data_IF_033158525136
#
_entry.id   IF_033158525136
#
_cell.length_a   1.000
_cell.length_b   1.000
_cell.length_c   1.000
_cell.angle_alpha   90.00
_cell.angle_beta   90.00
_cell.angle_gamma   90.00
#
_symmetry.space_group_name_H-M   'P 1'
#
loop_
_entity.id
_entity.type
_entity.pdbx_description
1 polymer ?
#
# COMPACT_ATOMS: atom_id res chain seq x y z
N UNK A 1 21.24 3.57 -2.65
CA UNK A 1 20.70 2.78 -1.73
C UNK A 1 19.29 3.98 -1.45
N UNK A 2 19.20 4.98 -1.04
CA UNK A 2 17.85 5.90 -1.70
C UNK A 2 17.31 5.94 -2.71
N UNK A 3 18.08 6.10 -4.18
CA UNK A 3 17.58 5.83 -5.79
C UNK A 3 16.80 4.88 -5.57
N UNK A 4 17.44 3.88 -4.76
CA UNK A 4 17.03 2.12 -5.28
C UNK A 4 15.67 1.57 -4.37
N UNK A 5 15.31 2.52 -3.54
CA UNK A 5 14.54 1.91 -2.26
C UNK A 5 13.33 3.22 -3.22
N UNK A 6 13.35 4.33 -3.81
CA UNK A 6 12.65 4.91 -4.33
C UNK A 6 12.41 4.56 -5.71
N UNK A 7 13.02 4.08 -6.63
CA UNK A 7 12.75 3.16 -7.99
C UNK A 7 11.82 2.34 -7.38
N UNK A 8 12.70 1.24 -6.43
CA UNK A 8 11.24 0.34 -6.00
C UNK A 8 10.47 0.41 -5.71
N UNK A 9 10.40 1.41 -4.80
CA UNK A 9 8.61 1.84 -4.54
C UNK A 9 8.04 2.54 -5.52
N UNK A 10 8.03 3.05 -6.62
CA UNK A 10 7.72 4.00 -7.50
C UNK A 10 7.01 2.44 -8.54
N UNK A 11 8.09 1.65 -8.86
CA UNK A 11 7.82 0.18 -10.04
C UNK A 11 7.29 -0.63 -8.92
N UNK A 12 7.88 -1.45 -8.33
CA UNK A 12 7.59 -2.49 -7.78
C UNK A 12 6.31 -2.34 -6.57
N UNK A 13 6.26 -1.65 -5.90
CA UNK A 13 4.91 -0.81 -4.90
C UNK A 13 3.90 -0.48 -5.64
N UNK A 14 4.22 0.29 -6.31
CA UNK A 14 3.27 1.12 -6.60
C UNK A 14 2.52 1.07 -8.11
N UNK A 15 3.68 0.58 -9.00
CA UNK A 15 3.15 0.22 -10.30
C UNK A 15 3.20 0.99 -11.02
N UNK A 16 3.64 2.73 -10.82
CA UNK A 16 3.79 3.37 -11.49
C UNK A 16 4.77 3.45 -12.81
N UNK A 17 4.56 2.75 -13.79
CA UNK A 17 5.08 3.26 -15.25
C UNK A 17 4.41 4.36 -15.82
N UNK A 18 4.42 5.26 -15.20
CA UNK A 18 3.98 6.69 -16.71
C UNK A 18 4.44 7.79 -16.45
N UNK A 19 4.78 8.58 -17.70
CA UNK A 19 6.12 9.04 -18.14
C UNK A 19 5.96 11.00 -17.17
N UNK A 20 5.15 10.58 -16.19
CA UNK A 20 5.33 12.32 -15.62
C UNK A 20 5.26 11.90 -14.04
N UNK A 21 5.85 10.70 -13.75
CA UNK A 21 6.12 10.08 -12.30
C UNK A 21 7.09 9.65 -12.56
N UNK A 22 8.18 9.70 -13.46
CA UNK A 22 9.82 8.78 -13.63
C UNK A 22 10.46 9.64 -12.64
N UNK A 23 10.67 9.16 -11.52
CA UNK A 23 11.66 9.91 -11.18
C UNK A 23 13.38 9.38 -11.54
N UNK A 24 13.61 10.47 -12.11
CA UNK A 24 15.37 11.07 -12.84
C UNK A 24 15.62 11.48 -11.84
N UNK A 25 17.07 10.60 -10.71
CA UNK A 25 17.64 11.09 -9.98
C UNK A 25 18.95 12.27 -10.34
N UNK A 26 19.22 12.43 -11.84
CA UNK A 26 20.06 13.58 -12.34
C UNK A 26 19.35 14.57 -13.05
N UNK A 27 17.98 14.54 -13.04
CA UNK A 27 17.30 16.22 -13.19
C UNK A 27 17.68 17.17 -11.96
N UNK A 28 18.61 18.18 -12.54
CA UNK A 28 18.83 18.72 -11.51
C UNK A 28 17.84 19.83 -11.06
N UNK A 29 16.57 20.20 -11.63
CA UNK A 29 15.84 21.09 -11.53
C UNK A 29 14.65 20.57 -10.34
N UNK A 30 14.05 19.44 -10.20
CA UNK A 30 13.44 18.96 -9.29
C UNK A 30 13.44 17.86 -8.66
N UNK A 31 14.79 17.14 -8.25
CA UNK A 31 15.03 15.77 -7.60
C UNK A 31 14.74 15.86 -5.93
N UNK A 32 13.36 15.37 -6.12
CA UNK A 32 13.27 14.97 -4.09
C UNK A 32 13.78 14.00 -3.62
N UNK A 33 14.67 13.31 -2.83
CA UNK A 33 14.86 12.37 -2.15
C UNK A 33 13.76 11.72 -0.76
N UNK A 34 12.94 11.10 -1.31
CA UNK A 34 12.08 10.45 -0.34
C UNK A 34 12.53 9.47 0.37
N UNK A 35 13.17 9.36 1.82
CA UNK A 35 13.77 8.20 2.65
C UNK A 35 12.15 7.95 3.79
N UNK A 36 12.49 6.01 4.14
CA UNK A 36 11.75 5.95 5.26
C UNK A 36 12.51 6.27 6.18
N UNK A 37 11.51 6.62 7.67
CA UNK A 37 11.83 7.20 8.67
C UNK A 37 11.50 6.34 10.21
N UNK A 38 12.49 6.40 11.33
CA UNK A 38 11.84 6.04 12.06
C UNK A 38 11.66 7.01 13.55
N UNK A 39 10.80 6.95 14.79
CA UNK A 39 11.45 7.27 15.67
C UNK A 39 12.89 7.28 16.46
N UNK A 40 13.37 7.81 16.44
CA UNK A 40 15.11 7.62 17.23
C UNK A 40 14.68 7.37 18.84
N UNK A 41 15.56 7.21 18.95
CA UNK A 41 15.72 6.33 20.63
C UNK A 41 15.02 6.86 21.84
N UNK A 42 15.15 8.28 21.30
CA UNK A 42 14.53 9.34 22.66
C UNK A 42 12.69 9.50 21.90
N UNK A 43 12.20 9.17 21.23
CA UNK A 43 10.99 9.52 20.50
C UNK A 43 11.14 10.91 19.99
N UNK A 44 12.05 12.16 19.76
CA UNK A 44 11.31 13.33 19.94
C UNK A 44 12.39 13.55 18.49
N UNK A 45 13.09 12.96 18.11
CA UNK A 45 13.92 12.79 17.12
C UNK A 45 13.37 12.06 15.99
N UNK A 46 13.10 12.43 14.79
CA UNK A 46 13.05 11.51 13.40
C UNK A 46 14.66 10.92 13.03
N UNK A 47 15.35 9.66 12.14
CA UNK A 47 15.96 9.00 12.20
C UNK A 47 15.84 8.39 10.75
N UNK A 48 16.77 8.10 9.65
CA UNK A 48 16.28 7.41 8.71
C UNK A 48 16.49 6.04 8.76
N UNK A 49 15.57 5.37 8.16
CA UNK A 49 15.45 4.11 8.53
C UNK A 49 16.58 3.33 7.37
N UNK A 50 18.17 3.09 7.70
CA UNK A 50 19.02 2.45 7.07
C UNK A 50 18.51 1.39 6.99
N UNK A 51 18.75 0.44 7.94
CA UNK A 51 18.22 -1.07 8.32
C UNK A 51 17.16 -1.68 7.32
N UNK A 52 16.54 -0.46 6.98
CA UNK A 52 14.98 -0.68 6.36
C UNK A 52 15.45 -0.90 4.62
N UNK A 53 16.40 0.40 4.75
CA UNK A 53 16.75 0.54 3.21
C UNK A 53 17.31 -0.12 2.86
N UNK A 54 18.95 -1.09 3.73
CA UNK A 54 19.34 -2.32 3.29
C UNK A 54 18.31 -3.47 3.38
N UNK A 55 17.77 -3.91 4.10
CA UNK A 55 16.58 -4.95 3.59
C UNK A 55 16.08 -4.61 2.20
N UNK A 56 15.02 -3.20 1.69
CA UNK A 56 14.73 -3.17 0.10
C UNK A 56 15.92 -3.88 -0.51
N UNK A 57 17.49 -3.08 -0.73
CA UNK A 57 18.44 -2.78 -1.23
C UNK A 57 18.65 -4.63 -1.36
N UNK A 58 18.57 -5.30 -0.42
CA UNK A 58 18.83 -6.99 -0.58
C UNK A 58 17.63 -7.72 -0.94
N UNK A 59 16.45 -7.65 -1.02
CA UNK A 59 15.30 -8.02 -1.15
C UNK A 59 14.43 -7.66 -2.57
N UNK A 60 15.34 -6.40 -3.19
CA UNK A 60 14.97 -5.45 -4.62
C UNK A 60 14.14 -6.41 -5.59
N UNK A 61 14.69 -7.71 -6.15
CA UNK A 61 14.57 -8.48 -6.96
C UNK A 61 13.91 -10.03 -6.66
N UNK A 62 13.26 -10.21 -5.33
CA UNK A 62 12.28 -11.36 -5.23
C UNK A 62 11.03 -10.78 -5.61
N UNK A 63 10.38 -11.54 -6.26
CA UNK A 63 9.08 -11.99 -6.62
C UNK A 63 8.61 -13.08 -6.07
N UNK A 64 7.24 -13.29 -5.88
CA UNK A 64 6.76 -14.62 -5.74
C UNK A 64 7.31 -15.60 -6.39
N UNK A 65 7.93 -16.60 -5.85
CA UNK A 65 8.33 -17.81 -6.52
C UNK A 65 7.45 -19.38 -5.89
N UNK A 66 7.75 -20.54 -7.02
CA UNK A 66 6.68 -21.53 -5.93
C UNK A 66 8.15 -22.00 -4.90
N UNK A 67 7.12 -22.33 -3.31
CA UNK A 67 8.00 -23.21 -2.37
C UNK A 67 7.83 -24.19 -2.70
N UNK A 68 9.19 -25.08 -2.19
CA UNK A 68 8.90 -26.56 -2.39
C UNK A 68 7.98 -27.09 -1.01
N UNK A 69 7.41 -28.28 -1.29
CA UNK A 69 6.95 -28.83 -0.16
C UNK A 69 7.89 -29.07 0.93
N UNK A 70 9.02 -29.53 1.27
CA UNK A 70 9.98 -29.80 2.25
C UNK A 70 10.55 -28.06 3.35
N UNK A 71 10.13 -27.52 2.45
CA UNK A 71 10.03 -25.76 3.32
C UNK A 71 8.84 -25.93 3.85
N UNK A 72 7.78 -26.35 3.18
CA UNK A 72 6.60 -26.13 3.31
C UNK A 72 6.03 -26.74 4.78
N UNK A 73 6.79 -28.02 4.73
CA UNK A 73 6.30 -28.70 6.12
C UNK A 73 7.10 -28.50 7.29
N UNK A 74 8.31 -27.29 6.99
CA UNK A 74 8.57 -26.88 8.57
C UNK A 74 7.88 -25.60 8.80
N UNK A 75 6.49 -25.23 8.25
CA UNK A 75 6.33 -23.61 8.04
C UNK A 75 5.01 -23.63 9.81
N UNK A 76 5.76 -23.17 10.35
CA UNK A 76 5.27 -22.44 11.46
C UNK A 76 4.26 -21.41 11.36
N UNK A 77 3.16 -21.23 11.51
CA UNK A 77 2.60 -19.97 11.69
C UNK A 77 3.18 -18.65 12.89
N UNK A 78 3.43 -17.51 12.49
CA UNK A 78 3.82 -17.16 13.26
C UNK A 78 2.87 -15.19 13.02
N UNK A 79 1.86 -15.10 14.46
CA UNK A 79 0.82 -13.70 13.93
C UNK A 79 1.70 -12.92 14.25
N UNK A 80 2.64 -12.66 14.83
CA UNK A 80 3.32 -11.08 15.01
C UNK A 80 3.31 -10.78 13.44
N UNK A 81 4.30 -11.78 12.63
CA UNK A 81 4.92 -11.41 11.23
C UNK A 81 3.79 -11.15 10.07
N UNK A 82 2.33 -11.45 10.63
CA UNK A 82 1.21 -10.93 10.08
C UNK A 82 0.53 -10.28 10.15
N UNK A 83 0.85 -9.56 11.44
CA UNK A 83 -0.28 -8.37 12.02
C UNK A 83 -0.37 -7.04 11.22
N UNK A 84 0.90 -6.01 10.65
CA UNK A 84 1.24 -5.30 9.55
C UNK A 84 1.68 -6.17 8.58
N UNK A 85 1.23 -6.98 7.73
CA UNK A 85 1.83 -7.64 6.84
C UNK A 85 1.17 -7.43 5.39
N UNK A 86 1.91 -7.07 4.12
CA UNK A 86 1.34 -7.45 3.23
C UNK A 86 2.04 -8.73 2.22
N UNK A 87 1.01 -9.14 1.92
CA UNK A 87 1.13 -10.88 1.60
C UNK A 87 1.09 -11.01 0.15
N UNK A 88 1.30 -11.85 -0.44
CA UNK A 88 1.61 -12.16 -1.81
C UNK A 88 1.72 -13.64 -2.31
N UNK A 89 0.24 -14.17 -2.82
CA UNK A 89 0.39 -15.48 -3.20
C UNK A 89 1.49 -15.79 -3.87
N UNK A 90 2.28 -17.16 -3.62
CA UNK A 90 3.17 -17.75 -4.67
C UNK A 90 2.74 -18.86 -5.71
N UNK A 91 1.55 -19.46 -5.66
CA UNK A 91 1.06 -20.21 -6.72
C UNK A 91 -0.06 -19.73 -7.57
N UNK A 92 0.11 -18.74 -7.63
CA UNK A 92 -0.84 -18.29 -8.84
C UNK A 92 -0.47 -16.70 -9.39
N UNK A 93 -0.58 -16.39 -10.43
CA UNK A 93 -0.46 -14.78 -11.42
C UNK A 93 1.11 -14.44 -11.14
N UNK A 94 1.81 -15.44 -11.29
CA UNK A 94 3.43 -15.34 -11.33
C UNK A 94 3.98 -13.98 -11.90
N UNK A 95 3.77 -13.86 -13.11
CA UNK A 95 3.91 -12.50 -13.97
C UNK A 95 3.53 -11.57 -13.74
N UNK A 96 2.38 -11.32 -13.00
CA UNK A 96 1.48 -10.34 -12.42
C UNK A 96 1.53 -10.48 -10.79
N UNK A 97 2.11 -10.41 -9.74
CA UNK A 97 1.72 -10.57 -8.36
C UNK A 97 0.85 -9.88 -7.98
N UNK A 98 -0.11 -10.34 -7.06
CA UNK A 98 -1.23 -9.48 -6.14
C UNK A 98 -1.17 -9.57 -5.01
N UNK A 99 -0.85 -8.16 -4.36
CA UNK A 99 -0.38 -7.69 -3.10
C UNK A 99 -1.80 -7.74 -2.50
N UNK A 100 -1.75 -7.68 -0.93
CA UNK A 100 -3.08 -7.70 0.16
C UNK A 100 -2.34 -6.93 1.31
N UNK A 101 -3.41 -6.60 1.94
CA UNK A 101 -3.41 -6.62 3.44
C UNK A 101 -3.86 -7.60 3.87
N UNK A 102 -3.09 -7.87 5.12
CA UNK A 102 -3.55 -8.66 5.62
C UNK A 102 -3.95 -7.78 7.09
N UNK A 103 -5.64 -8.22 6.60
CA UNK A 103 -6.80 -7.43 7.29
C UNK A 103 -7.10 -8.18 8.96
N UNK A 104 -7.11 -9.08 8.79
CA UNK A 104 -7.56 -9.76 10.13
C UNK A 104 -7.33 -11.26 9.60
N UNK A 105 -6.45 -11.83 11.49
CA UNK A 105 -5.85 -13.38 11.42
C UNK A 105 -7.23 -14.12 11.60
N UNK A 106 -7.73 -14.71 11.01
CA UNK A 106 -9.06 -15.36 11.29
C UNK A 106 -8.55 -16.71 12.54
N UNK A 107 -8.26 -16.71 13.60
CA UNK A 107 -8.29 -17.89 14.20
C UNK A 107 -9.67 -18.87 14.55
N UNK A 108 -10.42 -18.27 14.47
CA UNK A 108 -11.50 -19.06 13.86
C UNK A 108 -12.08 -20.26 12.68
N UNK A 109 -10.47 -19.77 11.88
CA UNK A 109 -11.06 -20.37 10.40
C UNK A 109 -9.35 -21.39 10.59
N UNK A 110 -9.59 -22.54 9.80
CA UNK A 110 -8.75 -23.29 9.52
C UNK A 110 -9.04 -23.84 7.57
N UNK A 111 -7.57 -24.38 7.51
CA UNK A 111 -7.90 -25.21 5.81
C UNK A 111 -9.03 -25.73 5.92
N UNK A 112 -9.40 -26.80 7.00
CA UNK A 112 -10.65 -27.58 6.81
C UNK A 112 -11.93 -27.07 7.41
N UNK A 113 -12.00 -25.56 7.59
CA UNK A 113 -13.49 -25.10 7.55
C UNK A 113 -14.07 -24.88 6.03
N UNK A 114 -15.22 -24.50 6.56
CA UNK A 114 -16.27 -24.30 4.98
C UNK A 114 -15.77 -23.43 4.21
N UNK A 115 -15.79 -23.44 2.64
CA UNK A 115 -15.48 -22.67 1.66
C UNK A 115 -16.60 -22.02 1.70
N UNK A 116 -16.45 -20.66 1.34
CA UNK A 116 -17.84 -20.17 0.76
C UNK A 116 -18.36 -19.96 -0.74
N UNK A 117 -18.06 -20.86 -1.16
CA UNK A 117 -18.73 -21.10 -2.41
C UNK A 117 -19.26 -22.89 -2.70
N UNK A 118 -20.33 -22.55 -3.48
CA UNK A 118 -21.00 -24.05 -3.65
C UNK A 118 -20.10 -25.69 -4.33
N UNK A 119 -18.92 -24.87 -4.66
CA UNK A 119 -18.13 -25.69 -5.76
C UNK A 119 -17.32 -26.71 -4.96
N UNK A 120 -16.99 -26.64 -3.99
CA UNK A 120 -15.89 -27.09 -2.82
C UNK A 120 -16.61 -27.31 -1.36
N UNK A 121 -16.38 -28.28 -0.30
CA UNK A 121 -16.55 -28.62 1.02
C UNK A 121 -16.04 -27.50 1.91
N UNK A 122 -14.54 -27.47 1.63
CA UNK A 122 -13.59 -26.56 2.21
C UNK A 122 -11.99 -26.16 1.62
N UNK A 123 -11.51 -25.19 1.87
CA UNK A 123 -10.46 -24.65 1.91
C UNK A 123 -9.68 -25.56 1.46
N UNK A 124 -9.20 -26.62 2.12
CA UNK A 124 -8.26 -27.45 1.62
C UNK A 124 -8.27 -28.42 0.62
N UNK A 125 -9.82 -28.64 0.60
CA UNK A 125 -10.26 -29.96 -0.71
C UNK A 125 -10.34 -28.63 -2.33
N UNK A 126 -10.32 -27.32 -1.93
CA UNK A 126 -9.85 -26.52 -3.10
C UNK A 126 -8.73 -26.25 -3.46
N UNK A 127 -7.91 -25.59 -2.52
CA UNK A 127 -6.38 -25.79 -2.60
C UNK A 127 -5.42 -26.81 -3.08
N UNK A 128 -6.03 -28.40 -2.45
CA UNK A 128 -5.75 -29.44 -2.77
C UNK A 128 -6.13 -30.07 -4.37
N UNK A 129 -7.19 -29.67 -4.53
CA UNK A 129 -8.46 -29.75 -5.72
C UNK A 129 -7.84 -29.35 -7.27
N UNK A 130 -7.24 -28.28 -6.59
CA UNK A 130 -6.72 -27.01 -7.82
C UNK A 130 -5.21 -26.91 -7.61
N UNK A 131 -4.32 -27.35 -6.90
CA UNK A 131 -2.95 -26.79 -6.76
C UNK A 131 -1.88 -28.09 -5.81
N UNK A 132 -2.67 -28.61 -5.14
CA UNK A 132 -2.15 -29.82 -4.15
C UNK A 132 -1.12 -29.57 -3.34
N UNK A 133 -1.29 -28.11 -3.33
CA UNK A 133 -0.25 -27.51 -2.22
C UNK A 133 -0.66 -26.95 -0.73
N UNK A 134 -1.51 -27.71 -0.34
CA UNK A 134 -1.66 -27.28 1.53
C UNK A 134 -1.13 -28.39 2.15
N UNK A 135 -0.65 -28.20 3.09
CA UNK A 135 0.37 -29.33 4.71
C UNK A 135 -0.10 -28.84 6.02
N UNK A 136 -0.17 -27.31 6.14
CA UNK A 136 -0.79 -27.40 7.18
C UNK A 136 -2.54 -26.82 7.48
N UNK A 137 -2.97 -28.27 8.09
CA UNK A 137 -4.31 -28.23 7.68
C UNK A 137 -5.26 -27.21 9.35
N UNK A 138 -4.19 -26.67 10.29
CA UNK A 138 -4.62 -26.29 11.59
C UNK A 138 -3.75 -25.25 11.98
N UNK A 139 -3.15 -24.42 10.52
CA UNK A 139 -3.11 -22.89 10.51
C UNK A 139 -4.23 -22.20 10.53
N UNK A 140 -4.19 -21.01 11.07
CA UNK A 140 -5.19 -19.84 10.76
C UNK A 140 -5.36 -19.45 9.74
N UNK A 141 -6.52 -19.13 9.05
CA UNK A 141 -6.51 -18.31 7.85
C UNK A 141 -6.38 -16.97 8.14
N UNK A 142 -5.92 -16.21 6.96
CA UNK A 142 -5.84 -14.63 6.50
C UNK A 142 -7.18 -13.84 6.37
N UNK A 143 -7.80 -13.40 6.54
CA UNK A 143 -8.68 -12.31 6.09
C UNK A 143 -7.88 -11.18 5.27
N UNK A 144 -8.04 -10.79 3.80
CA UNK A 144 -7.29 -10.09 2.79
C UNK A 144 -8.07 -8.88 2.01
N UNK A 145 -7.61 -7.69 2.01
CA UNK A 145 -7.71 -6.56 1.13
C UNK A 145 -6.96 -6.66 0.20
N UNK A 146 -7.52 -6.37 -1.01
CA UNK A 146 -6.53 -5.32 -2.04
C UNK A 146 -5.79 -4.53 -1.48
N UNK A 147 -5.04 -4.22 -2.18
CA UNK A 147 -3.50 -3.32 -2.03
C UNK A 147 -4.52 -1.94 -2.59
N UNK A 148 -5.36 -2.32 -3.70
CA UNK A 148 -6.10 -0.93 -4.79
C UNK A 148 -5.12 -0.44 -5.06
N UNK A 149 -5.50 -0.38 -6.53
CA UNK A 149 -4.41 0.44 -7.31
C UNK A 149 -5.22 2.44 -7.44
N UNK A 150 -6.20 2.53 -6.59
CA UNK A 150 -6.38 3.41 -6.38
C UNK A 150 -5.63 4.88 -5.76
N UNK A 151 -4.64 5.24 -6.53
CA UNK A 151 -4.00 5.97 -6.56
C UNK A 151 -4.80 7.94 -6.75
N UNK A 152 -5.88 7.88 -6.36
CA UNK A 152 -6.57 9.19 -6.51
C UNK A 152 -6.72 9.52 -5.40
N UNK A 153 -5.95 10.38 -4.26
CA UNK A 153 -7.23 10.53 -2.88
C UNK A 153 -6.83 11.70 -3.07
N UNK A 154 -7.57 12.78 -4.17
CA UNK A 154 -7.77 13.98 -4.27
C UNK A 154 -9.60 14.18 -4.61
N UNK A 155 -9.83 12.79 -4.53
CA UNK A 155 -11.66 13.18 -4.26
C UNK A 155 -12.14 12.90 -2.96
N UNK A 156 -13.07 13.80 -2.52
CA UNK A 156 -13.62 13.31 -1.04
C UNK A 156 -14.14 11.98 -1.04
N UNK A 157 -14.38 11.64 -0.07
CA UNK A 157 -14.30 10.44 0.57
C UNK A 157 -16.23 10.14 0.60
N UNK A 158 -16.76 11.38 0.41
CA UNK A 158 -18.37 11.60 0.32
C UNK A 158 -19.01 11.46 -1.36
N UNK A 159 -17.44 11.87 -2.10
CA UNK A 159 -18.18 12.46 -3.49
C UNK A 159 -17.44 11.34 -4.14
N UNK A 160 -18.26 10.77 -5.44
CA UNK A 160 -17.97 10.16 -6.81
C UNK A 160 -17.05 11.47 -7.66
N UNK A 161 -15.96 10.75 -8.64
CA UNK A 161 -15.50 11.59 -9.82
C UNK A 161 -16.55 12.64 -10.19
N UNK A 162 -17.81 12.80 -10.21
CA UNK A 162 -19.15 13.65 -10.53
C UNK A 162 -19.56 14.36 -9.27
N UNK A 163 -18.81 14.70 -8.33
CA UNK A 163 -19.02 15.31 -7.41
C UNK A 163 -20.49 15.07 -6.25
N UNK A 164 -20.85 13.78 -7.11
CA UNK A 164 -22.25 13.33 -6.32
C UNK A 164 -22.10 13.08 -5.03
N UNK A 165 -22.49 12.57 -3.96
CA UNK A 165 -22.79 12.01 -2.54
C UNK A 165 -22.91 11.13 -2.78
N UNK A 166 -21.67 9.94 -2.50
CA UNK A 166 -21.89 8.42 -2.19
C UNK A 166 -22.53 8.06 -1.07
N UNK A 167 -23.73 7.11 -1.49
CA UNK A 167 -24.43 6.82 -0.29
C UNK A 167 -24.02 6.19 0.85
N UNK A 168 -24.22 6.49 1.91
CA UNK A 168 -23.86 6.34 3.38
C UNK A 168 -24.51 5.07 3.84
N UNK A 169 -23.87 3.59 3.94
CA UNK A 169 -24.37 2.67 4.65
C UNK A 169 -24.40 2.57 5.35
N UNK A 170 -25.50 1.74 6.19
CA UNK A 170 -25.95 1.73 7.30
C UNK A 170 -24.79 0.97 8.10
N UNK A 171 -25.05 0.95 9.75
CA UNK A 171 -23.84 0.50 10.36
C UNK A 171 -24.47 -1.39 10.48
N UNK A 172 -25.70 -1.71 10.34
CA UNK A 172 -26.23 -3.23 9.83
C UNK A 172 -25.36 -3.51 8.61
N UNK A 173 -25.62 -2.80 7.51
CA UNK A 173 -24.84 -3.48 5.80
C UNK A 173 -23.24 -3.33 6.41
N UNK A 174 -22.65 -2.40 6.88
CA UNK A 174 -21.56 -2.91 7.12
C UNK A 174 -21.31 -4.26 8.17
N UNK A 175 -21.86 -4.39 9.17
CA UNK A 175 -21.83 -5.45 9.94
C UNK A 175 -22.05 -6.45 8.88
N UNK A 176 -23.23 -6.82 8.24
CA UNK A 176 -23.59 -7.73 7.25
C UNK A 176 -22.27 -8.53 6.08
N UNK A 177 -21.86 -7.30 5.77
CA UNK A 177 -20.13 -7.76 5.14
C UNK A 177 -19.71 -7.98 5.18
N UNK A 178 -19.23 -7.62 6.57
CA UNK A 178 -17.94 -7.91 7.90
C UNK A 178 -18.39 -9.50 7.94
N UNK A 179 -19.49 -10.01 8.23
CA UNK A 179 -19.57 -11.35 8.09
C UNK A 179 -19.94 -11.77 7.12
N UNK A 180 -19.92 -11.66 6.20
CA UNK A 180 -20.28 -12.36 4.61
C UNK A 180 -19.09 -12.86 4.10
N UNK A 181 -18.48 -14.34 4.63
CA UNK A 181 -17.04 -14.95 3.79
C UNK A 181 -17.33 -14.76 2.83
N UNK A 182 -18.33 -14.61 1.75
CA UNK A 182 -18.71 -14.42 0.43
C UNK A 182 -17.57 -13.08 -0.53
N UNK A 183 -17.90 -12.05 0.45
CA UNK A 183 -17.39 -10.80 0.56
C UNK A 183 -16.12 -10.82 0.65
N UNK A 184 -15.48 -11.66 1.30
CA UNK A 184 -13.78 -11.76 1.83
C UNK A 184 -13.27 -12.52 1.58
N UNK A 185 -12.03 -11.94 0.98
CA UNK A 185 -10.66 -13.04 0.46
C UNK A 185 -10.01 -13.33 1.40
N UNK A 186 -10.33 -14.54 1.71
CA UNK A 186 -9.36 -15.76 2.54
C UNK A 186 -8.77 -16.38 1.90
N UNK A 187 -7.23 -16.28 2.55
CA UNK A 187 -6.01 -16.91 2.03
C UNK A 187 -5.61 -17.68 3.32
N UNK A 188 -4.28 -18.68 3.10
CA UNK A 188 -3.41 -19.17 3.63
C UNK A 188 -2.49 -18.92 4.02
N UNK A 189 -1.92 -18.44 4.74
CA UNK A 189 -0.60 -18.09 5.37
C UNK A 189 0.63 -19.17 4.48
N UNK A 190 0.50 -20.13 4.59
CA UNK A 190 1.72 -20.94 3.99
C UNK A 190 1.89 -20.89 2.59
N UNK A 191 0.62 -20.58 1.66
CA UNK A 191 0.64 -20.40 0.07
C UNK A 191 0.84 -18.68 -0.24
N UNK A 192 1.49 -18.03 0.95
CA UNK A 192 1.47 -16.79 1.00
C UNK A 192 2.84 -16.18 1.24
N UNK A 193 3.96 -15.50 0.24
CA UNK A 193 4.78 -14.46 0.48
C UNK A 193 4.72 -13.37 1.36
N UNK A 194 5.43 -12.89 2.39
CA UNK A 194 5.10 -11.67 2.96
C UNK A 194 6.77 -10.34 2.57
N UNK A 195 5.44 -9.70 2.13
CA UNK A 195 6.42 -8.79 0.90
C UNK A 195 6.92 -7.82 2.21
N UNK A 196 8.41 -7.36 2.08
CA UNK A 196 9.41 -6.36 2.64
C UNK A 196 8.71 -5.21 3.13
N UNK A 197 7.73 -4.48 2.78
CA UNK A 197 7.19 -3.31 2.94
C UNK A 197 5.82 -3.64 4.27
N UNK A 198 6.09 -3.34 5.42
CA UNK A 198 4.86 -3.13 6.11
C UNK A 198 3.64 -2.67 5.56
N UNK A 199 2.42 -2.94 5.97
CA UNK A 199 1.33 -2.87 5.11
C UNK A 199 0.94 -1.11 5.81
N UNK A 200 1.11 -0.80 6.75
CA UNK A 200 1.25 0.44 7.38
C UNK A 200 2.16 1.43 6.21
N UNK A 201 3.48 1.40 6.16
CA UNK A 201 4.28 2.03 5.40
C UNK A 201 3.49 1.73 3.79
N UNK A 202 3.21 0.58 3.19
CA UNK A 202 2.42 0.89 1.91
C UNK A 202 1.20 1.61 1.66
N UNK A 203 0.88 1.91 2.82
CA UNK A 203 -0.41 2.77 2.53
C UNK A 203 0.08 4.10 3.13
N UNK A 204 1.07 4.49 3.19
CA UNK A 204 1.46 6.12 3.57
C UNK A 204 2.38 6.14 2.09
N UNK A 205 2.90 4.66 1.16
CA UNK A 205 3.39 5.04 -0.31
C UNK A 205 2.47 5.42 -1.25
N UNK A 206 1.35 4.21 -1.03
CA UNK A 206 0.36 4.75 -2.10
C UNK A 206 0.02 6.58 -2.00
N UNK A 207 -0.07 7.29 -1.08
CA UNK A 207 -0.26 8.80 -1.30
C UNK A 207 0.78 9.32 -1.68
N UNK A 208 1.88 8.89 -2.13
CA UNK A 208 3.41 9.39 -2.04
C UNK A 208 2.78 10.30 -3.54
N UNK A 209 2.57 9.75 -4.79
CA UNK A 209 2.06 10.34 -5.95
C UNK A 209 0.97 11.62 -6.19
N UNK A 210 0.14 11.33 -4.89
CA UNK A 210 -1.04 12.64 -5.08
C UNK A 210 -0.13 14.17 -3.97
N UNK A 211 0.76 13.40 -2.68
CA UNK A 211 1.28 14.38 -1.95
C UNK A 211 2.43 15.15 -2.83
N UNK A 212 3.04 14.51 -3.58
CA UNK A 212 4.27 14.97 -4.73
C UNK A 212 3.55 15.65 -5.71
N UNK A 213 2.30 15.40 -6.46
CA UNK A 213 1.61 16.30 -7.34
C UNK A 213 0.84 17.45 -6.75
N UNK A 214 0.34 17.48 -5.35
CA UNK A 214 0.32 18.53 -4.41
C UNK A 214 1.11 19.87 -4.48
N UNK A 215 2.75 19.26 -3.59
CA UNK A 215 2.94 20.00 -3.67
C UNK A 215 4.11 20.69 -5.15
N UNK A 216 4.48 19.95 -6.34
CA UNK A 216 4.49 20.70 -7.18
C UNK A 216 3.84 21.53 -7.69
N UNK A 217 2.03 21.20 -7.57
CA UNK A 217 1.45 22.60 -7.96
C UNK A 217 1.35 23.93 -6.94
N UNK A 218 1.56 23.68 -5.62
CA UNK A 218 2.22 24.74 -4.70
C UNK A 218 2.97 25.43 -5.24
N UNK A 219 4.24 24.65 -5.37
CA UNK A 219 5.49 25.52 -6.04
C UNK A 219 5.16 26.71 -7.13
N UNK A 220 4.47 25.75 -8.43
CA UNK A 220 4.32 26.07 -9.08
C UNK A 220 3.55 27.76 -9.07
N UNK A 221 2.26 27.95 -8.45
CA UNK A 221 1.60 28.42 -8.16
C UNK A 221 2.34 30.18 -7.05
N UNK A 222 3.56 29.22 -6.28
CA UNK A 222 4.30 30.41 -6.05
C UNK A 222 5.65 30.94 -6.66
N UNK A 223 5.77 30.22 -7.45
CA UNK A 223 6.63 30.89 -9.00
C UNK A 223 5.67 31.84 -9.88
N UNK A 224 4.28 31.63 -10.08
CA UNK A 224 3.43 32.35 -10.34
C UNK A 224 3.00 33.48 -9.53
N UNK A 225 3.20 33.35 -8.65
CA UNK A 225 2.83 34.40 -7.32
C UNK A 225 3.68 35.67 -7.13
N UNK A 226 5.20 34.93 -7.99
CA UNK A 226 6.39 35.62 -7.29
C UNK A 226 6.71 36.36 -9.21
N UNK A 227 6.24 35.82 -10.18
CA UNK A 227 6.96 36.03 -11.01
C UNK A 227 5.58 37.48 -11.56
N UNK A 228 4.32 37.51 -11.03
CA UNK A 228 3.57 38.50 -11.19
C UNK A 228 3.60 39.31 -10.22
N UNK A 229 4.11 39.77 -8.94
CA UNK A 229 4.66 40.58 -8.25
C UNK A 229 6.22 41.21 -8.34
N UNK A 230 6.89 40.67 -9.55
CA UNK A 230 7.89 41.12 -10.18
C UNK A 230 7.63 42.05 -11.06
N UNK A 231 6.74 41.30 -12.01
CA UNK A 231 6.99 41.87 -13.27
C UNK A 231 5.44 43.12 -13.46
N UNK A 232 4.12 42.39 -12.81
CA UNK A 232 3.33 43.48 -12.90
C UNK A 232 3.25 44.58 -11.86
N UNK A 233 4.13 44.80 -10.80
CA UNK A 233 3.91 45.03 -9.39
C UNK A 233 2.80 44.61 -8.76
N UNK A 234 2.08 43.46 -8.75
CA UNK A 234 0.80 43.45 -8.11
C UNK A 234 1.02 41.99 -6.89
N UNK A 235 0.80 42.08 -5.92
CA UNK A 235 1.18 41.62 -4.07
C UNK A 235 2.90 41.89 -3.54
N UNK A 236 2.83 41.14 -2.91
CA UNK A 236 3.95 40.84 -2.44
C UNK A 236 4.96 40.01 -2.74
N UNK A 237 6.19 40.08 -3.47
CA UNK A 237 7.18 39.41 -3.32
C UNK A 237 7.60 37.94 -2.46
N UNK A 238 8.11 38.70 -1.16
CA UNK A 238 7.97 37.88 -0.13
C UNK A 238 6.99 37.78 0.95
N UNK A 239 6.43 37.16 1.14
CA UNK A 239 4.88 36.72 2.57
C UNK A 239 5.58 36.95 4.20
N UNK A 240 5.29 37.65 5.12
CA UNK A 240 5.12 37.37 6.23
C UNK A 240 5.38 36.01 6.77
N UNK A 241 6.31 35.77 8.22
CA UNK A 241 6.26 34.44 8.44
C UNK A 241 5.18 33.87 9.21
N UNK A 242 4.10 34.87 9.28
CA UNK A 242 2.97 34.74 9.74
C UNK A 242 1.73 34.59 9.23
N UNK A 243 1.91 34.90 8.01
CA UNK A 243 1.10 34.80 6.74
C UNK A 243 0.66 33.55 6.11
N UNK A 244 -0.97 33.68 6.34
CA UNK A 244 -1.96 32.12 6.21
C UNK A 244 -3.04 32.84 4.87
N UNK A 245 -2.72 31.87 3.80
CA UNK A 245 -3.48 31.37 2.67
C UNK A 245 -5.09 31.40 3.30
N UNK A 246 -6.36 32.27 3.08
CA UNK A 246 -7.32 31.74 3.63
C UNK A 246 -7.76 31.03 2.82
N UNK A 247 -8.52 29.86 3.31
CA UNK A 247 -9.27 28.46 2.19
C UNK A 247 -10.13 29.23 1.40
N UNK A 248 -10.17 29.43 0.28
CA UNK A 248 -11.02 29.39 -0.73
C UNK A 248 -11.95 31.06 -0.40
N UNK A 249 -10.80 32.25 -0.86
CA UNK A 249 -11.39 33.17 -1.22
C UNK A 249 -11.22 33.88 -2.26
N UNK A 250 -12.05 33.45 -3.76
CA UNK A 250 -12.28 33.97 -4.71
C UNK A 250 -13.61 35.07 -4.55
N UNK A 251 -13.12 35.90 -3.92
CA UNK A 251 -14.41 37.25 -3.97
C UNK A 251 -14.31 37.83 -5.47
#
# INVERSE_FOLDING_TARGET
MIAIFLNYTFTSVLRLQKYLMLFDPNASENSYMIVPTKNGKDGANVEVDWEFLELIYSRREEMPHHIPDKERQTFVFDAVKYHDAVVMPWYRNQDQPQYFYVAEICSHLNPKSSFPGSDYQTFEEYYQKKYSIVQNSQQPLLDVDHTSARLNFLTPRYVNRKGVALPTSSEETKRAKRENLEQKQILVPELCMIHPFPASLWRQAVCLPCVLYRINALLLADEIRTTVAREIGLGLLTLPADFEWRPGGFS
#
